data_IF_995270867277
#
_entry.id   IF_995270867277
#
_cell.length_a   1.000
_cell.length_b   1.000
_cell.length_c   1.000
_cell.angle_alpha   90.00
_cell.angle_beta   90.00
_cell.angle_gamma   90.00
#
_symmetry.space_group_name_H-M   'P 1'
#
loop_
_entity.id
_entity.type
_entity.pdbx_description
1 polymer ?
#
# COMPACT_ATOMS: atom_id res chain seq x y z
N UNK A 1 47.40 -21.03 -22.62
CA UNK A 1 46.00 -20.77 -22.41
C UNK A 1 46.03 -20.09 -23.94
N UNK A 2 44.89 -20.15 -24.74
CA UNK A 2 44.86 -19.63 -26.11
C UNK A 2 43.03 -19.28 -26.04
N UNK A 3 42.50 -18.24 -25.89
CA UNK A 3 41.22 -17.67 -26.61
C UNK A 3 41.19 -18.13 -27.69
N UNK A 4 39.83 -18.66 -27.61
CA UNK A 4 39.20 -19.16 -28.52
C UNK A 4 38.48 -17.98 -29.72
N UNK A 5 37.76 -17.63 -29.02
CA UNK A 5 36.76 -16.46 -29.59
C UNK A 5 35.92 -15.81 -29.09
N UNK A 6 35.02 -14.45 -28.75
CA UNK A 6 34.46 -13.56 -28.26
C UNK A 6 33.10 -13.47 -28.51
N UNK A 7 31.96 -14.18 -27.70
CA UNK A 7 30.33 -14.02 -28.28
C UNK A 7 30.16 -12.66 -27.16
N UNK A 8 28.86 -12.07 -27.84
CA UNK A 8 28.45 -11.39 -27.26
C UNK A 8 26.70 -11.65 -27.39
N UNK A 9 26.11 -11.18 -26.20
CA UNK A 9 24.57 -11.89 -26.39
C UNK A 9 23.74 -11.38 -25.41
N UNK A 10 22.86 -10.27 -25.90
CA UNK A 10 21.29 -9.90 -25.24
C UNK A 10 21.13 -10.52 -24.00
N UNK A 11 21.07 -9.68 -23.15
CA UNK A 11 20.38 -10.47 -21.92
C UNK A 11 18.90 -9.82 -21.43
N UNK A 12 18.86 -9.03 -21.53
CA UNK A 12 18.05 -7.95 -21.52
C UNK A 12 17.86 -6.50 -21.23
N UNK A 13 16.83 -6.17 -20.32
CA UNK A 13 16.97 -4.59 -20.46
C UNK A 13 16.80 -3.98 -18.66
N UNK A 14 17.80 -3.04 -18.51
CA UNK A 14 17.85 -2.20 -17.24
C UNK A 14 17.68 -0.82 -17.44
N UNK A 15 17.68 -0.17 -16.06
CA UNK A 15 17.95 1.01 -16.13
C UNK A 15 19.25 1.76 -16.27
N UNK A 16 19.59 2.38 -17.56
CA UNK A 16 20.51 3.22 -17.82
C UNK A 16 21.87 3.40 -16.94
N UNK A 17 22.21 2.04 -16.81
CA UNK A 17 23.58 2.04 -15.59
C UNK A 17 25.14 3.05 -15.77
N UNK A 18 25.09 3.58 -14.62
CA UNK A 18 26.40 4.14 -14.42
C UNK A 18 27.03 3.65 -13.45
N UNK A 19 27.33 2.57 -13.17
CA UNK A 19 27.87 1.43 -12.70
C UNK A 19 27.21 -0.21 -12.70
N UNK A 20 27.72 -1.27 -12.84
CA UNK A 20 26.95 -2.24 -12.78
C UNK A 20 28.25 -2.89 -11.88
N UNK A 21 27.60 -3.59 -10.52
CA UNK A 21 28.23 -4.39 -9.57
C UNK A 21 27.94 -6.38 -9.74
N UNK A 22 28.34 -7.11 -9.67
CA UNK A 22 27.89 -8.15 -9.23
C UNK A 22 27.95 -8.38 -8.03
N UNK A 23 26.92 -9.12 -7.19
CA UNK A 23 27.10 -9.41 -5.76
C UNK A 23 27.01 -10.74 -5.57
N UNK A 24 26.34 -11.85 -6.04
CA UNK A 24 26.46 -13.27 -5.57
C UNK A 24 25.21 -13.66 -6.28
N UNK A 25 25.15 -15.19 -6.81
CA UNK A 25 24.39 -15.87 -7.08
C UNK A 25 23.11 -15.01 -8.38
N UNK A 26 23.79 -14.82 -9.25
CA UNK A 26 23.24 -14.30 -10.17
C UNK A 26 22.70 -12.64 -10.32
N UNK A 27 22.85 -12.18 -8.68
CA UNK A 27 22.56 -11.09 -8.46
C UNK A 27 23.08 -9.98 -8.87
N UNK A 28 22.83 -8.48 -9.79
CA UNK A 28 23.86 -7.13 -9.85
C UNK A 28 23.29 -6.39 -9.25
N UNK A 29 23.99 -5.09 -8.64
CA UNK A 29 23.16 -4.07 -8.28
C UNK A 29 23.91 -3.22 -10.09
N UNK A 30 22.57 -2.20 -10.29
CA UNK A 30 22.50 -1.60 -11.29
C UNK A 30 22.39 -0.20 -10.34
N UNK A 31 23.85 0.92 -10.77
CA UNK A 31 23.75 2.33 -10.25
C UNK A 31 23.17 3.12 -11.17
N UNK A 32 22.05 3.95 -11.11
CA UNK A 32 21.96 4.93 -12.37
C UNK A 32 22.02 5.93 -11.77
N UNK A 33 22.59 7.08 -12.47
CA UNK A 33 22.61 8.43 -11.99
C UNK A 33 21.02 9.61 -12.81
N UNK A 34 20.99 8.57 -13.96
CA UNK A 34 19.70 8.97 -15.09
C UNK A 34 18.75 8.90 -14.41
N UNK A 35 18.38 7.60 -13.63
CA UNK A 35 16.79 7.55 -13.10
C UNK A 35 17.21 6.33 -12.09
N UNK A 36 16.19 5.65 -12.21
CA UNK A 36 16.29 4.83 -10.86
C UNK A 36 17.10 3.28 -10.31
N UNK A 37 18.20 3.25 -9.40
CA UNK A 37 18.68 2.62 -9.19
C UNK A 37 18.25 0.93 -9.25
N UNK A 38 18.86 -0.27 -9.79
CA UNK A 38 18.24 -1.45 -10.02
C UNK A 38 18.54 -2.29 -9.02
N UNK A 39 18.17 -3.51 -8.27
CA UNK A 39 18.75 -4.69 -7.82
C UNK A 39 18.04 -5.46 -8.80
N UNK A 40 19.11 -6.30 -9.90
CA UNK A 40 18.44 -7.25 -10.50
C UNK A 40 19.15 -8.89 -10.40
N UNK A 41 18.30 -10.06 -10.77
CA UNK A 41 18.82 -11.25 -11.15
C UNK A 41 18.95 -11.66 -12.67
N UNK A 42 20.14 -12.29 -13.18
CA UNK A 42 19.93 -13.08 -14.13
C UNK A 42 19.42 -14.21 -13.85
N UNK A 43 18.87 -14.74 -14.52
CA UNK A 43 18.32 -15.99 -14.44
C UNK A 43 18.91 -16.93 -15.93
N UNK A 44 18.78 -17.71 -15.34
CA UNK A 44 19.64 -19.13 -16.46
C UNK A 44 19.00 -19.84 -17.77
N UNK A 45 17.13 -19.53 -17.62
CA UNK A 45 15.94 -19.36 -18.33
C UNK A 45 15.72 -17.91 -18.91
N UNK A 46 15.13 -18.20 -20.04
CA UNK A 46 14.60 -16.93 -20.65
C UNK A 46 13.26 -16.60 -20.04
N UNK A 47 13.12 -15.84 -19.71
CA UNK A 47 11.41 -15.58 -19.34
C UNK A 47 10.37 -15.73 -20.70
N UNK A 48 9.13 -15.35 -20.87
CA UNK A 48 8.20 -15.34 -21.59
C UNK A 48 8.03 -14.44 -22.80
N UNK A 49 8.88 -13.28 -22.39
CA UNK A 49 9.63 -12.64 -23.11
C UNK A 49 10.83 -12.52 -23.95
N UNK A 50 11.41 -13.70 -23.59
CA UNK A 50 12.97 -13.77 -23.97
C UNK A 50 14.11 -13.14 -23.20
N UNK A 51 13.52 -12.61 -22.10
CA UNK A 51 14.46 -11.68 -21.27
C UNK A 51 15.14 -12.52 -19.95
N UNK A 52 16.49 -12.39 -19.88
CA UNK A 52 17.30 -13.10 -18.99
C UNK A 52 17.03 -12.55 -17.65
N UNK A 53 16.93 -11.25 -17.47
CA UNK A 53 16.78 -10.31 -16.78
C UNK A 53 15.39 -10.29 -16.23
N UNK A 54 15.08 -10.59 -14.47
CA UNK A 54 14.42 -9.93 -13.80
C UNK A 54 14.73 -9.06 -12.74
N UNK A 55 13.95 -7.84 -12.44
CA UNK A 55 14.00 -7.08 -11.66
C UNK A 55 13.71 -7.45 -10.22
N UNK A 56 14.74 -6.99 -9.10
CA UNK A 56 13.66 -7.40 -8.00
C UNK A 56 13.46 -6.61 -6.98
N UNK A 57 14.34 -5.34 -7.10
CA UNK A 57 14.07 -3.79 -5.99
C UNK A 57 14.51 -2.88 -7.17
N UNK A 58 14.27 -1.65 -6.84
CA UNK A 58 14.07 -0.25 -7.31
C UNK A 58 13.96 0.77 -6.06
N UNK A 59 15.17 1.44 -6.57
CA UNK A 59 15.68 2.48 -5.69
C UNK A 59 15.40 3.65 -6.43
N UNK A 60 14.45 4.19 -5.71
CA UNK A 60 14.11 5.68 -6.39
C UNK A 60 15.49 6.77 -6.27
N UNK A 61 15.26 7.48 -7.30
CA UNK A 61 16.46 8.76 -7.81
C UNK A 61 15.75 9.56 -8.28
N UNK A 62 15.91 10.91 -7.21
CA UNK A 62 15.39 12.12 -8.06
C UNK A 62 16.17 13.12 -9.06
N UNK A 63 17.58 12.48 -9.36
CA UNK A 63 18.64 13.28 -9.92
C UNK A 63 18.40 12.18 -11.51
N UNK A 64 18.74 13.36 -12.43
CA UNK A 64 19.09 15.20 -11.93
C UNK A 64 17.52 15.60 -12.18
N UNK A 65 17.44 16.52 -10.96
CA UNK A 65 16.19 17.55 -11.18
C UNK A 65 16.22 18.72 -12.12
N UNK A 66 15.65 18.67 -13.26
CA UNK A 66 16.11 19.41 -14.19
C UNK A 66 15.45 20.58 -13.68
N UNK A 67 14.23 20.39 -13.44
CA UNK A 67 12.84 21.30 -13.12
C UNK A 67 11.87 21.08 -11.93
N UNK A 68 12.04 22.30 -11.21
CA UNK A 68 10.82 22.01 -9.84
C UNK A 68 9.64 22.95 -9.69
N UNK A 69 8.55 22.73 -9.21
CA UNK A 69 7.68 23.92 -8.73
C UNK A 69 6.92 22.94 -7.38
N UNK A 70 6.66 23.94 -6.58
CA UNK A 70 6.13 23.91 -5.35
C UNK A 70 4.23 24.18 -5.52
N UNK A 71 3.20 23.11 -5.19
CA UNK A 71 2.39 22.94 -5.78
C UNK A 71 1.39 23.05 -4.06
N UNK A 72 0.49 23.52 -3.43
CA UNK A 72 -0.16 23.18 -2.59
C UNK A 72 -1.63 22.53 -3.35
N UNK A 73 -2.01 21.08 -3.84
CA UNK A 73 -2.64 20.49 -4.54
C UNK A 73 -3.93 20.43 -3.45
N UNK A 74 -3.99 20.03 -1.67
CA UNK A 74 -4.76 20.01 -1.08
C UNK A 74 -5.15 21.16 0.13
N UNK A 75 -4.51 22.05 -0.49
CA UNK A 75 -5.53 23.47 0.30
C UNK A 75 -4.91 23.24 1.72
N UNK A 76 -3.74 22.73 2.31
CA UNK A 76 -4.24 22.37 3.34
C UNK A 76 -2.60 23.65 3.96
N UNK A 77 -1.84 24.50 3.38
CA UNK A 77 -0.72 25.11 3.56
C UNK A 77 0.40 24.28 3.93
N UNK A 78 0.35 22.82 3.32
CA UNK A 78 1.50 22.03 3.06
C UNK A 78 2.04 21.86 1.60
N UNK A 79 2.70 22.64 0.99
CA UNK A 79 3.68 22.85 -0.11
C UNK A 79 4.34 21.45 -0.42
N UNK A 80 3.76 20.48 -1.61
CA UNK A 80 4.58 19.44 -2.02
C UNK A 80 5.36 19.85 -3.12
N UNK A 81 6.37 19.34 -3.10
CA UNK A 81 6.93 19.42 -4.81
C UNK A 81 7.31 18.16 -6.06
N UNK A 82 6.73 19.03 -6.95
CA UNK A 82 6.70 18.67 -8.01
C UNK A 82 7.71 18.47 -9.23
N UNK A 83 8.80 17.72 -9.22
CA UNK A 83 10.05 17.58 -9.64
C UNK A 83 9.92 17.28 -11.37
N UNK A 84 10.84 17.58 -12.31
CA UNK A 84 10.87 17.05 -13.60
C UNK A 84 11.99 16.17 -13.61
N UNK A 85 12.27 14.84 -12.89
CA UNK A 85 13.35 14.47 -12.48
C UNK A 85 14.01 13.24 -13.77
N UNK A 86 15.04 12.45 -14.08
CA UNK A 86 15.80 12.24 -14.87
C UNK A 86 16.33 12.78 -16.41
N UNK A 87 17.20 11.96 -16.64
CA UNK A 87 17.15 13.22 -18.29
C UNK A 87 16.58 12.43 -19.47
N UNK A 88 16.30 13.52 -20.59
CA UNK A 88 16.87 12.31 -21.80
C UNK A 88 17.96 12.46 -22.05
N UNK A 89 18.45 11.15 -22.26
CA UNK A 89 19.68 10.68 -23.37
C UNK A 89 19.75 11.74 -24.39
N UNK A 90 20.31 13.08 -24.60
CA UNK A 90 20.32 13.91 -25.88
C UNK A 90 21.06 15.03 -25.36
N UNK A 91 21.10 15.55 -24.36
CA UNK A 91 21.59 16.84 -23.95
C UNK A 91 23.50 16.89 -24.37
N UNK A 92 24.01 15.58 -24.44
CA UNK A 92 25.51 15.99 -24.34
C UNK A 92 26.17 15.84 -25.95
N UNK A 93 24.99 16.69 -27.07
CA UNK A 93 25.03 17.51 -28.12
C UNK A 93 25.21 16.26 -29.22
N UNK A 94 25.57 14.73 -29.05
CA UNK A 94 25.52 13.81 -30.17
C UNK A 94 24.39 13.42 -30.67
N UNK A 95 24.34 13.98 -31.58
CA UNK A 95 22.71 13.83 -32.47
C UNK A 95 22.65 12.09 -32.50
N UNK A 96 21.87 11.34 -31.67
CA UNK A 96 21.72 9.93 -32.04
C UNK A 96 20.98 9.51 -32.79
N UNK A 97 20.55 9.45 -34.37
CA UNK A 97 19.89 8.77 -35.23
C UNK A 97 18.45 7.99 -35.20
N UNK A 98 18.67 7.16 -34.15
CA UNK A 98 17.53 6.73 -33.49
C UNK A 98 16.61 7.30 -32.73
N UNK A 99 15.60 7.59 -33.68
CA UNK A 99 13.93 7.93 -32.75
C UNK A 99 13.78 7.09 -31.75
N UNK A 100 14.06 6.25 -31.05
CA UNK A 100 13.07 5.12 -30.13
C UNK A 100 14.00 4.68 -29.31
N UNK A 101 14.75 5.48 -28.44
CA UNK A 101 15.80 5.29 -27.37
C UNK A 101 15.78 6.06 -26.37
N UNK A 102 15.36 7.59 -26.72
CA UNK A 102 16.21 8.47 -25.85
C UNK A 102 14.87 8.90 -24.65
N UNK A 103 14.11 7.97 -24.10
CA UNK A 103 13.38 8.23 -23.49
C UNK A 103 12.79 7.41 -22.01
N UNK A 104 13.55 6.99 -22.00
CA UNK A 104 13.38 5.65 -20.93
C UNK A 104 13.17 5.98 -19.63
N UNK A 105 13.89 7.45 -18.85
CA UNK A 105 14.18 7.65 -17.12
C UNK A 105 13.27 8.84 -17.22
N UNK A 106 12.72 9.31 -17.75
CA UNK A 106 12.23 10.88 -17.40
C UNK A 106 10.72 10.50 -16.70
N UNK A 107 10.80 11.08 -15.70
CA UNK A 107 9.74 10.66 -14.98
C UNK A 107 9.56 12.70 -14.22
N UNK A 108 8.24 12.44 -13.46
CA UNK A 108 7.46 13.44 -12.43
C UNK A 108 7.31 12.99 -11.10
N UNK A 109 8.21 13.47 -10.12
CA UNK A 109 8.15 13.05 -8.62
C UNK A 109 7.60 13.92 -7.96
N UNK A 110 6.60 13.82 -7.20
CA UNK A 110 5.72 14.67 -5.93
C UNK A 110 6.34 14.07 -4.79
N UNK A 111 6.76 15.19 -4.20
CA UNK A 111 7.59 15.33 -3.08
C UNK A 111 7.00 15.57 -2.07
N UNK A 112 5.89 14.86 -0.89
CA UNK A 112 5.49 15.31 0.16
C UNK A 112 6.01 15.45 1.81
N UNK A 113 5.60 16.15 2.41
CA UNK A 113 6.39 15.84 4.02
C UNK A 113 5.29 15.20 4.40
N UNK A 114 5.80 14.37 4.82
CA UNK A 114 4.49 13.04 6.06
C UNK A 114 4.37 12.04 5.27
N UNK A 115 3.29 11.10 5.84
CA UNK A 115 2.93 9.48 5.38
C UNK A 115 1.85 10.18 4.76
N UNK A 116 1.96 9.42 3.07
CA UNK A 116 0.68 9.11 2.84
C UNK A 116 0.05 8.14 3.01
N UNK A 117 -1.74 8.32 2.93
CA UNK A 117 -2.27 6.98 3.24
C UNK A 117 -3.09 6.96 1.81
N UNK A 118 -2.73 5.58 1.57
CA UNK A 118 -3.58 5.08 0.22
C UNK A 118 -4.91 4.66 0.72
N UNK A 119 -5.83 5.45 0.32
CA UNK A 119 -7.50 4.69 0.88
C UNK A 119 -7.79 4.03 -0.48
N UNK A 120 -8.06 2.74 0.06
CA UNK A 120 -8.70 1.63 -0.72
C UNK A 120 -10.41 1.57 -0.04
N UNK A 121 -11.02 1.82 0.63
CA UNK A 121 -12.10 2.07 0.69
C UNK A 121 -12.95 3.60 1.51
N UNK A 122 -13.56 4.23 1.22
CA UNK A 122 -14.32 5.27 1.72
C UNK A 122 -15.75 4.72 1.68
N UNK A 123 -16.19 4.79 3.21
CA UNK A 123 -18.13 5.31 3.28
C UNK A 123 -18.28 6.25 4.50
N UNK A 124 -19.33 6.68 3.76
CA UNK A 124 -19.44 7.96 4.64
C UNK A 124 -20.85 8.01 5.65
N UNK A 125 -20.31 7.30 6.87
CA UNK A 125 -20.54 7.27 8.02
C UNK A 125 -20.43 8.68 9.28
N UNK A 126 -21.21 9.44 9.32
CA UNK A 126 -20.99 10.42 10.06
C UNK A 126 -21.24 9.92 11.61
N UNK A 127 -20.38 10.58 12.49
CA UNK A 127 -20.53 10.37 13.82
C UNK A 127 -20.05 9.54 14.52
N UNK A 128 -19.20 8.65 14.20
CA UNK A 128 -18.19 7.91 14.44
C UNK A 128 -17.38 8.38 15.83
N UNK A 129 -17.36 7.72 16.55
CA UNK A 129 -16.94 7.70 17.90
C UNK A 129 -15.58 6.49 18.36
N UNK A 130 -15.78 5.58 17.49
CA UNK A 130 -14.69 4.69 17.97
C UNK A 130 -15.01 3.53 17.11
N UNK A 131 -13.79 2.88 16.40
CA UNK A 131 -13.53 1.69 15.74
C UNK A 131 -12.80 0.91 16.23
N UNK A 132 -12.78 -0.92 16.27
CA UNK A 132 -12.35 -1.94 16.30
C UNK A 132 -12.54 -3.00 15.48
N UNK A 133 -11.44 -3.45 15.05
CA UNK A 133 -10.64 -4.64 14.13
C UNK A 133 -11.24 -5.85 15.34
N UNK A 134 -12.17 -6.53 14.45
CA UNK A 134 -12.31 -8.16 15.49
C UNK A 134 -12.62 -8.88 14.58
N UNK A 135 -11.98 -10.17 14.87
CA UNK A 135 -11.81 -11.23 14.15
C UNK A 135 -13.30 -12.27 14.98
N UNK A 136 -14.31 -12.60 13.65
CA UNK A 136 -15.40 -13.12 14.14
C UNK A 136 -15.54 -14.43 12.95
N UNK A 137 -15.60 -15.65 14.31
CA UNK A 137 -15.82 -16.85 13.13
C UNK A 137 -14.67 -17.06 12.02
N UNK A 138 -13.42 -17.68 12.85
CA UNK A 138 -12.43 -18.17 12.37
C UNK A 138 -10.93 -18.65 13.06
N UNK A 139 -10.12 -19.48 12.99
CA UNK A 139 -8.78 -19.47 12.84
C UNK A 139 -8.14 -18.36 12.26
N UNK A 140 -8.32 -18.04 11.43
CA UNK A 140 -7.65 -17.09 10.59
C UNK A 140 -6.36 -16.18 11.21
N UNK A 141 -5.69 -15.88 10.61
CA UNK A 141 -4.40 -14.48 11.11
C UNK A 141 -5.52 -13.07 10.97
N UNK A 142 -6.14 -12.86 9.87
CA UNK A 142 -6.71 -11.47 9.50
C UNK A 142 -8.29 -11.37 10.59
N UNK A 143 -8.08 -9.87 10.27
CA UNK A 143 -9.64 -9.60 10.73
C UNK A 143 -10.81 -9.82 9.84
N UNK A 144 -11.67 -9.72 10.32
CA UNK A 144 -12.86 -9.81 9.83
C UNK A 144 -14.29 -8.88 9.36
N UNK A 145 -14.05 -8.35 11.19
CA UNK A 145 -15.46 -7.48 11.37
C UNK A 145 -14.71 -6.34 11.47
N UNK A 146 -15.08 -5.32 11.45
CA UNK A 146 -15.15 -3.66 11.70
C UNK A 146 -16.22 -3.63 13.01
N UNK A 147 -16.07 -3.23 14.12
CA UNK A 147 -17.25 -2.94 14.69
C UNK A 147 -16.72 -1.06 14.93
N UNK A 148 -17.72 -0.07 14.77
CA UNK A 148 -17.71 1.25 14.82
C UNK A 148 -19.41 1.59 15.65
N UNK A 149 -18.65 2.90 16.72
CA UNK A 149 -19.73 3.33 17.92
C UNK A 149 -20.05 4.74 17.44
N UNK A 150 -21.24 5.06 17.27
CA UNK A 150 -21.69 6.14 16.51
C UNK A 150 -22.16 7.10 18.42
N UNK A 151 -22.42 8.45 18.03
CA UNK A 151 -22.65 9.30 18.42
C UNK A 151 -24.49 9.23 18.33
N UNK A 152 -24.95 9.18 19.90
CA UNK A 152 -26.45 9.65 19.41
C UNK A 152 -26.71 11.42 19.19
N UNK A 153 -26.65 11.25 17.66
CA UNK A 153 -27.86 12.49 17.41
C UNK A 153 -29.02 12.42 16.51
N UNK A 154 -29.81 12.62 18.28
CA UNK A 154 -31.21 12.73 18.19
C UNK A 154 -31.95 14.02 17.66
N UNK A 155 -31.78 14.16 16.94
CA UNK A 155 -32.16 15.42 15.66
C UNK A 155 -32.63 15.15 14.57
N UNK A 156 -33.77 14.26 14.18
CA UNK A 156 -35.16 14.39 12.90
C UNK A 156 -34.37 13.86 11.81
N UNK A 157 -33.85 12.40 11.86
CA UNK A 157 -34.19 11.22 10.96
C UNK A 157 -34.33 10.36 11.19
N UNK A 158 -35.51 9.47 10.63
CA UNK A 158 -35.90 8.56 11.09
C UNK A 158 -34.70 7.27 10.65
N UNK A 159 -34.14 6.78 11.34
CA UNK A 159 -33.11 5.82 11.32
C UNK A 159 -34.02 4.80 12.62
N UNK A 160 -34.65 3.95 12.14
CA UNK A 160 -34.92 2.66 13.56
C UNK A 160 -33.65 1.76 13.54
N UNK A 161 -33.43 2.09 14.61
CA UNK A 161 -32.33 0.93 15.52
C UNK A 161 -30.76 1.18 15.08
N UNK A 162 -29.74 1.02 15.72
CA UNK A 162 -28.65 1.09 15.81
C UNK A 162 -27.43 1.99 16.13
N UNK A 163 -27.13 1.90 17.69
CA UNK A 163 -26.07 2.72 18.39
C UNK A 163 -24.43 1.87 17.98
N UNK A 164 -24.53 1.20 17.78
CA UNK A 164 -23.53 -0.06 17.01
C UNK A 164 -23.98 -0.87 15.83
N UNK A 165 -22.77 -0.12 14.66
CA UNK A 165 -22.70 -1.10 13.55
C UNK A 165 -21.70 -1.96 13.83
N UNK A 166 -22.07 -3.18 13.01
CA UNK A 166 -21.01 -4.00 13.01
C UNK A 166 -21.27 -4.29 11.18
N UNK A 167 -19.85 -3.73 10.95
CA UNK A 167 -19.79 -4.12 9.32
C UNK A 167 -18.92 -5.28 9.20
N UNK A 168 -19.24 -6.95 8.53
CA UNK A 168 -18.41 -7.54 8.29
C UNK A 168 -17.55 -7.63 6.94
N UNK A 169 -16.70 -7.77 6.98
CA UNK A 169 -15.54 -7.66 5.28
C UNK A 169 -15.65 -9.20 4.77
N UNK A 170 -16.53 -9.53 3.76
CA UNK A 170 -16.44 -10.84 3.06
C UNK A 170 -15.22 -10.74 1.94
N UNK A 171 -14.13 -10.38 2.11
CA UNK A 171 -13.20 -9.99 1.02
C UNK A 171 -13.30 -8.65 1.01
N UNK A 172 -13.78 -8.34 -0.21
CA UNK A 172 -13.96 -6.68 -0.62
C UNK A 172 -14.80 -6.38 -0.53
N UNK A 173 -16.18 -6.61 -0.11
CA UNK A 173 -17.80 -6.30 0.32
C UNK A 173 -17.28 -6.15 1.73
N UNK A 174 -18.37 -5.26 2.14
CA UNK A 174 -18.62 -4.90 3.18
C UNK A 174 -20.43 -4.76 3.81
N UNK A 175 -20.49 -5.51 4.75
CA UNK A 175 -21.88 -5.71 4.56
C UNK A 175 -22.15 -5.47 6.07
N UNK A 176 -23.71 -5.10 6.07
CA UNK A 176 -23.88 -4.68 7.84
C UNK A 176 -24.17 -5.66 8.55
N UNK A 177 -24.00 -6.40 9.45
CA UNK A 177 -24.53 -7.64 10.10
C UNK A 177 -24.36 -7.52 11.98
N UNK A 178 -25.39 -8.03 12.30
CA UNK A 178 -25.81 -7.80 14.00
C UNK A 178 -25.17 -8.99 14.54
N UNK A 179 -23.93 -8.98 15.54
CA UNK A 179 -23.52 -10.26 16.51
C UNK A 179 -24.70 -10.50 17.82
N UNK A 180 -25.13 -11.32 18.33
CA UNK A 180 -26.43 -11.71 18.93
C UNK A 180 -25.70 -11.51 20.52
N UNK A 181 -24.74 -11.37 20.97
CA UNK A 181 -23.70 -11.21 21.94
C UNK A 181 -23.60 -10.13 22.20
N UNK A 182 -23.43 -9.20 21.61
CA UNK A 182 -23.04 -7.73 21.12
C UNK A 182 -24.02 -6.58 21.32
N UNK A 183 -24.14 -5.96 22.21
CA UNK A 183 -25.14 -4.88 22.61
C UNK A 183 -25.02 -3.68 21.60
N UNK A 184 -26.45 -3.10 20.81
CA UNK A 184 -26.10 -2.41 19.92
C UNK A 184 -26.89 -1.11 20.43
N UNK A 185 -27.88 -1.67 21.75
CA UNK A 185 -28.30 -0.36 22.23
C UNK A 185 -27.84 0.89 22.94
N UNK A 186 -26.27 0.62 23.18
CA UNK A 186 -25.21 1.47 23.52
C UNK A 186 -24.40 1.64 23.00
N UNK A 187 -23.53 3.01 23.34
CA UNK A 187 -22.29 3.29 22.67
C UNK A 187 -21.23 2.20 23.45
N UNK A 188 -20.31 1.69 22.70
CA UNK A 188 -19.57 0.90 22.78
C UNK A 188 -17.70 1.72 23.42
N UNK A 189 -17.29 1.74 24.55
CA UNK A 189 -16.01 2.28 24.30
C UNK A 189 -14.97 1.70 24.48
N UNK A 190 -15.21 0.14 23.99
CA UNK A 190 -13.93 -0.61 23.51
C UNK A 190 -14.44 -1.64 23.08
N UNK A 191 -14.09 -2.42 21.93
CA UNK A 191 -14.29 -3.66 21.34
C UNK A 191 -13.18 -4.44 21.23
N UNK A 192 -12.87 -5.69 21.37
CA UNK A 192 -11.62 -6.15 20.64
C UNK A 192 -12.30 -7.72 21.35
N UNK A 193 -11.21 -8.48 20.56
CA UNK A 193 -10.59 -9.88 20.94
C UNK A 193 -10.39 -10.45 22.42
N UNK A 194 -10.25 -11.28 22.98
CA UNK A 194 -9.43 -11.70 24.45
C UNK A 194 -9.05 -12.77 24.28
N UNK A 195 -8.78 -13.55 25.21
CA UNK A 195 -8.20 -14.94 25.15
C UNK A 195 -9.52 -15.78 25.48
N UNK A 196 -8.97 -17.05 24.95
CA UNK A 196 -10.18 -18.07 24.98
C UNK A 196 -11.11 -17.86 24.01
N UNK A 197 -10.84 -17.16 22.47
CA UNK A 197 -11.97 -17.38 21.34
C UNK A 197 -12.78 -16.50 21.88
N UNK A 198 -12.88 -15.58 22.23
CA UNK A 198 -13.53 -14.84 23.36
C UNK A 198 -13.05 -13.07 22.67
N UNK A 199 -14.47 -12.02 22.88
CA UNK A 199 -15.04 -10.90 22.16
C UNK A 199 -15.38 -10.25 23.47
N UNK A 200 -14.72 -9.20 24.03
CA UNK A 200 -14.97 -8.40 24.74
C UNK A 200 -15.36 -7.18 24.30
N UNK A 201 -17.05 -6.80 25.11
CA UNK A 201 -17.08 -5.73 24.91
C UNK A 201 -17.96 -4.42 26.06
N UNK A 202 -17.43 -3.12 25.86
CA UNK A 202 -16.89 -2.48 27.14
C UNK A 202 -18.29 -1.61 27.02
N UNK A 203 -18.93 -1.28 27.64
CA UNK A 203 -20.37 0.03 27.60
C UNK A 203 -19.98 1.05 29.29
N UNK A 204 -20.92 1.70 28.55
CA UNK A 204 -21.24 2.67 30.16
C UNK A 204 -21.68 1.46 31.83
N UNK A 205 -22.46 0.62 31.43
CA UNK A 205 -22.98 0.16 32.39
C UNK A 205 -22.39 -1.53 32.54
N UNK A 206 -21.99 -1.70 31.25
CA UNK A 206 -21.37 -3.06 31.80
C UNK A 206 -20.03 -3.54 30.86
N UNK A 207 -19.21 -4.21 31.62
CA UNK A 207 -18.06 -4.98 29.87
C UNK A 207 -18.75 -6.36 30.01
N UNK A 208 -18.97 -7.02 28.93
CA UNK A 208 -19.72 -8.34 28.54
C UNK A 208 -18.85 -9.18 27.60
N UNK A 209 -18.72 -9.86 27.71
CA UNK A 209 -17.82 -10.91 27.14
C UNK A 209 -18.74 -12.28 26.29
N UNK A 210 -18.44 -12.67 24.82
CA UNK A 210 -19.05 -12.72 23.79
C UNK A 210 -17.87 -13.62 23.59
N UNK A 211 -18.61 -15.18 23.04
CA UNK A 211 -17.92 -16.59 22.44
C UNK A 211 -17.88 -15.68 20.99
N UNK A 212 -16.50 -16.33 20.39
CA UNK A 212 -16.16 -17.04 19.43
C UNK A 212 -16.94 -16.83 18.50
N UNK A 213 -17.47 -18.40 18.84
CA UNK A 213 -18.14 -19.70 18.28
C UNK A 213 -19.38 -19.62 18.51
N UNK A 214 -19.71 -19.27 19.13
CA UNK A 214 -21.41 -19.19 19.20
C UNK A 214 -22.06 -17.87 19.44
N UNK A 215 -21.02 -17.02 19.43
CA UNK A 215 -21.55 -15.82 19.31
C UNK A 215 -22.54 -14.93 20.07
N UNK A 216 -22.67 -15.90 21.86
CA UNK A 216 -23.42 -15.74 22.60
C UNK A 216 -22.52 -15.04 23.97
N UNK A 217 -23.91 -14.28 24.97
CA UNK A 217 -23.29 -13.88 25.49
C UNK A 217 -22.64 -14.98 26.79
N UNK A 218 -21.35 -14.70 26.99
CA UNK A 218 -21.16 -15.61 28.19
C UNK A 218 -20.98 -15.05 29.79
N UNK A 219 -20.78 -13.79 30.13
CA UNK A 219 -20.58 -13.24 31.27
C UNK A 219 -20.95 -11.57 30.82
#
# INVERSE_FOLDING_TARGET
MVVKDLRVELLGEISIPECIRYLDNGVLFIGSRLGDSQLIKLNTRQDDMGCYVSVMETFTNLAPIVDMVVVDLERQGQGQLVTCSGTLWGSSGQRQRSRDRAYKEGSLRIIRNGIGIQEHASIDLPGIKGMWALRVAGTDKFDNTLVMAFVTQTRYVSCPSGRLRVLTLNGEEVEETEIPGILSDQQSFYCGNVSHQQIIQVTPTSARLVSVDTQQLIA
#
